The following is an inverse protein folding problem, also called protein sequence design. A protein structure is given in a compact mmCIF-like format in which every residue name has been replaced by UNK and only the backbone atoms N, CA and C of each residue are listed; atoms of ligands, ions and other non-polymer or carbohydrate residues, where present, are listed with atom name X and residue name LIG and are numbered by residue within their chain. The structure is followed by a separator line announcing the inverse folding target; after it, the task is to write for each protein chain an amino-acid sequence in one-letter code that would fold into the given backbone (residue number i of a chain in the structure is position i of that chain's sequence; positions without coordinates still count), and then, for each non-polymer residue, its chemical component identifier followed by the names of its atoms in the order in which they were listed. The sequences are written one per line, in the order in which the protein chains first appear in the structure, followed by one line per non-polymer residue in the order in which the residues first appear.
data_IF_459508947885
#
_entry.id   IF_459508947885
#
_cell.length_a   1.000
_cell.length_b   1.000
_cell.length_c   1.000
_cell.angle_alpha   90.00
_cell.angle_beta   90.00
_cell.angle_gamma   90.00
#
_symmetry.space_group_name_H-M   'P 1'
#
loop_
_entity.id
_entity.type
_entity.pdbx_description
1 polymer ?
#
# COMPACT_ATOMS: atom_id res chain seq x y z
N UNK A 1 23.53 -5.50 -33.02
CA UNK A 1 22.18 -5.00 -32.04
C UNK A 1 22.03 -6.08 -31.06
N UNK A 2 22.00 -5.67 -29.83
CA UNK A 2 22.47 -6.43 -28.56
C UNK A 2 20.75 -7.48 -28.97
N UNK A 3 21.12 -8.42 -29.02
CA UNK A 3 19.89 -9.39 -29.39
C UNK A 3 19.07 -9.71 -27.74
N UNK A 4 17.74 -8.69 -27.45
CA UNK A 4 17.30 -8.84 -26.50
C UNK A 4 16.32 -10.45 -26.48
N UNK A 5 16.89 -11.35 -25.47
CA UNK A 5 16.67 -12.73 -25.03
C UNK A 5 15.53 -12.93 -24.02
N UNK A 6 14.55 -12.65 -23.94
CA UNK A 6 13.34 -13.21 -22.84
C UNK A 6 14.05 -14.27 -22.17
N UNK A 7 13.98 -14.31 -21.40
CA UNK A 7 14.52 -16.16 -20.29
C UNK A 7 13.37 -16.90 -20.65
N UNK A 8 13.59 -18.31 -21.10
CA UNK A 8 13.01 -19.15 -21.74
C UNK A 8 11.50 -19.74 -20.78
N UNK A 9 12.07 -19.62 -19.99
CA UNK A 9 10.73 -19.65 -18.66
C UNK A 9 10.46 -18.48 -17.56
N UNK A 10 9.92 -17.42 -17.87
CA UNK A 10 9.38 -16.85 -17.31
C UNK A 10 8.02 -17.14 -16.39
N UNK A 11 8.05 -17.29 -15.08
CA UNK A 11 7.36 -17.72 -14.30
C UNK A 11 5.45 -17.12 -14.48
N UNK A 12 4.32 -17.78 -14.34
CA UNK A 12 3.22 -17.72 -14.78
C UNK A 12 3.12 -15.96 -13.47
N UNK A 13 2.34 -14.89 -14.24
CA UNK A 13 1.67 -13.61 -13.36
C UNK A 13 0.54 -14.33 -12.89
N UNK A 14 -0.10 -14.25 -12.34
CA UNK A 14 -1.70 -14.42 -11.91
C UNK A 14 -2.41 -13.09 -12.19
N UNK A 15 -3.40 -13.16 -12.63
CA UNK A 15 -4.29 -12.05 -12.98
C UNK A 15 -5.19 -11.99 -12.43
N UNK A 16 -5.84 -12.68 -11.53
CA UNK A 16 -7.09 -13.49 -10.97
C UNK A 16 -6.73 -12.86 -9.28
N UNK A 17 -5.93 -11.93 -8.70
CA UNK A 17 -5.83 -11.62 -7.71
C UNK A 17 -5.38 -10.50 -7.63
N UNK A 18 -5.84 -9.88 -6.44
CA UNK A 18 -5.34 -8.59 -5.66
C UNK A 18 -3.87 -8.77 -5.15
N UNK A 19 -2.92 -7.37 -5.16
CA UNK A 19 -1.96 -7.10 -4.63
C UNK A 19 -1.54 -7.58 -3.32
N UNK A 20 -2.47 -7.40 -2.25
CA UNK A 20 -2.05 -8.22 -0.66
C UNK A 20 -2.71 -9.77 -0.88
N UNK A 21 -3.79 -10.19 -1.68
CA UNK A 21 -3.88 -11.10 -1.63
C UNK A 21 -2.21 -12.39 -2.22
N UNK A 22 -1.65 -11.82 -3.58
CA UNK A 22 -0.33 -12.28 -3.89
C UNK A 22 1.07 -12.53 -2.87
N UNK A 23 1.23 -11.01 -1.82
CA UNK A 23 1.66 -10.90 -0.75
C UNK A 23 1.42 -11.68 0.37
N UNK A 24 0.24 -11.53 0.84
CA UNK A 24 -0.25 -12.60 2.27
C UNK A 24 -0.92 -14.09 2.13
N UNK A 25 -0.79 -14.76 0.81
CA UNK A 25 -1.67 -15.74 0.84
C UNK A 25 -1.46 -16.54 0.13
N UNK A 26 -0.88 -16.12 -1.41
CA UNK A 26 -0.37 -16.56 -2.49
C UNK A 26 0.86 -17.18 -2.01
N UNK A 27 0.97 -18.73 -2.90
CA UNK A 27 2.63 -19.25 -2.76
C UNK A 27 2.77 -19.27 -4.20
N UNK A 28 3.71 -19.03 -4.68
CA UNK A 28 4.64 -18.37 -5.76
C UNK A 28 5.91 -19.21 -6.01
N UNK A 29 5.88 -19.57 -6.74
CA UNK A 29 7.40 -20.67 -6.88
C UNK A 29 8.57 -19.61 -6.54
N UNK A 30 8.77 -18.29 -6.61
CA UNK A 30 9.60 -17.66 -6.41
C UNK A 30 9.61 -16.96 -5.17
N UNK A 31 8.94 -17.32 -4.02
CA UNK A 31 8.75 -17.05 -3.00
C UNK A 31 9.19 -17.25 -2.17
N UNK A 32 10.37 -16.09 -1.54
CA UNK A 32 10.92 -16.54 -0.33
C UNK A 32 10.49 -17.43 0.84
N UNK A 33 11.35 -18.71 1.21
CA UNK A 33 10.46 -18.84 2.25
C UNK A 33 11.59 -18.10 3.59
N UNK A 34 11.18 -17.38 4.83
CA UNK A 34 11.41 -16.68 5.31
C UNK A 34 10.53 -17.21 7.05
N UNK A 35 11.19 -17.81 7.84
CA UNK A 35 10.40 -17.85 9.31
C UNK A 35 11.26 -17.13 10.21
N UNK A 36 10.69 -16.25 11.34
CA UNK A 36 11.05 -15.81 12.50
C UNK A 36 11.76 -14.75 12.43
N UNK A 37 11.42 -14.02 10.86
CA UNK A 37 11.82 -12.56 10.40
C UNK A 37 10.85 -11.52 10.43
N UNK A 38 11.01 -10.10 10.99
CA UNK A 38 10.50 -8.80 11.05
C UNK A 38 10.14 -8.82 9.58
N UNK A 39 8.53 -8.57 9.04
CA UNK A 39 8.34 -8.15 7.21
C UNK A 39 8.76 -6.68 7.26
N UNK A 40 8.68 -5.53 8.79
CA UNK A 40 9.09 -4.26 8.86
C UNK A 40 9.66 -4.24 9.75
N UNK A 41 10.61 -3.17 10.35
CA UNK A 41 10.98 -3.03 11.22
C UNK A 41 11.03 -1.24 11.11
N UNK A 42 10.37 -0.75 12.64
CA UNK A 42 10.35 0.59 12.46
C UNK A 42 11.70 0.71 13.33
N UNK A 43 12.19 1.79 12.60
CA UNK A 43 13.72 2.63 12.42
C UNK A 43 13.82 3.57 13.90
N UNK A 44 13.01 4.01 14.46
CA UNK A 44 13.43 4.67 15.68
C UNK A 44 13.04 4.11 17.49
N UNK A 45 12.28 2.68 17.08
CA UNK A 45 11.91 1.75 18.10
C UNK A 45 12.56 0.67 18.03
N UNK A 46 12.91 -0.18 16.92
CA UNK A 46 13.17 -1.24 16.30
C UNK A 46 11.71 -2.30 16.34
N UNK A 47 10.53 -2.18 16.68
CA UNK A 47 9.37 -2.48 16.63
C UNK A 47 9.64 -3.56 15.17
N UNK A 48 9.26 -4.83 15.00
CA UNK A 48 9.21 -5.67 14.25
C UNK A 48 7.49 -5.99 14.28
N UNK A 49 7.43 -5.71 12.58
CA UNK A 49 5.91 -6.21 12.49
C UNK A 49 6.10 -7.61 11.95
N UNK A 50 5.80 -8.74 12.23
CA UNK A 50 5.66 -10.20 11.77
C UNK A 50 4.23 -10.30 10.55
N UNK A 51 5.18 -11.49 9.64
CA UNK A 51 3.64 -11.72 8.73
C UNK A 51 2.73 -12.07 9.12
N UNK A 52 2.37 -12.69 10.61
CA UNK A 52 0.84 -13.17 10.73
C UNK A 52 0.01 -11.93 10.98
N UNK A 53 0.97 -11.31 12.16
CA UNK A 53 0.54 -9.97 12.63
C UNK A 53 0.41 -8.82 11.31
N UNK A 54 0.91 -8.52 10.24
CA UNK A 54 0.97 -7.69 9.08
C UNK A 54 -0.57 -8.19 8.69
N UNK A 55 -0.38 -9.73 8.27
CA UNK A 55 -1.88 -10.13 7.31
C UNK A 55 -3.22 -10.06 8.33
N UNK A 56 -3.11 -10.11 9.63
CA UNK A 56 -4.19 -9.97 10.52
C UNK A 56 -4.94 -8.82 10.94
N UNK A 57 -3.65 -7.17 10.92
CA UNK A 57 -3.85 -6.14 11.15
C UNK A 57 -4.59 -5.65 9.52
N UNK A 58 -4.10 -6.40 8.55
CA UNK A 58 -4.58 -6.05 7.30
C UNK A 58 -6.56 -6.28 6.94
N UNK A 59 -6.59 -7.52 7.60
CA UNK A 59 -7.97 -8.04 7.62
C UNK A 59 -9.00 -6.93 8.29
N UNK A 60 -8.07 -7.40 9.76
CA UNK A 60 -8.88 -6.26 10.60
C UNK A 60 -9.13 -5.06 10.34
N UNK A 61 -8.22 -4.14 9.72
CA UNK A 61 -8.38 -2.65 9.42
C UNK A 61 -9.61 -2.60 8.11
N UNK A 62 -9.24 -4.03 7.35
CA UNK A 62 -10.60 -3.92 6.00
C UNK A 62 -11.58 -4.04 6.54
N UNK A 63 -11.97 -4.56 7.30
CA UNK A 63 -13.39 -5.13 7.99
C UNK A 63 -13.70 -3.47 9.26
N UNK A 64 -12.77 -2.85 9.70
CA UNK A 64 -13.28 -1.87 10.12
C UNK A 64 -13.79 -0.66 9.11
N UNK A 65 -12.49 -0.43 8.18
CA UNK A 65 -12.88 0.59 6.88
C UNK A 65 -14.42 0.24 6.16
N UNK A 66 -14.47 -0.91 6.02
CA UNK A 66 -16.05 -1.00 5.37
C UNK A 66 -16.91 -0.81 6.64
N UNK A 67 -17.22 -1.28 7.75
CA UNK A 67 -18.13 -1.20 8.73
C UNK A 67 -18.35 0.16 8.71
N UNK A 68 -17.57 1.13 9.24
CA UNK A 68 -17.56 2.67 9.37
C UNK A 68 -17.50 3.35 8.25
N UNK A 69 -17.08 3.20 7.63
CA UNK A 69 -16.39 4.31 6.62
C UNK A 69 -17.38 4.01 5.45
N UNK A 70 -17.42 2.94 4.91
CA UNK A 70 -18.09 2.17 3.58
C UNK A 70 -17.39 1.85 2.41
N UNK A 71 -16.02 1.72 2.86
CA UNK A 71 -14.98 1.75 1.50
C UNK A 71 -15.31 0.43 1.04
N UNK A 72 -15.55 0.54 -0.02
CA UNK A 72 -15.57 -0.65 -1.30
C UNK A 72 -15.00 -0.51 -2.63
N UNK A 73 -15.71 -1.34 -3.29
CA UNK A 73 -15.33 -1.39 -4.49
C UNK A 73 -15.17 -0.04 -5.71
N UNK A 74 -14.17 -0.17 -5.80
CA UNK A 74 -13.91 1.71 -6.66
C UNK A 74 -13.80 2.82 -6.14
N UNK A 75 -13.94 2.97 -4.78
CA UNK A 75 -13.55 3.68 -3.77
C UNK A 75 -11.81 4.39 -3.46
N UNK A 76 -11.71 5.47 -4.07
CA UNK A 76 -10.74 6.50 -3.98
C UNK A 76 -9.98 6.89 -2.70
N UNK A 77 -9.44 5.89 -1.98
CA UNK A 77 -8.52 6.74 -0.91
C UNK A 77 -7.68 7.33 -1.19
N UNK A 78 -7.28 8.21 -0.33
CA UNK A 78 -5.63 8.56 -0.48
C UNK A 78 -4.82 8.47 0.80
N UNK A 79 -3.92 7.79 0.64
CA UNK A 79 -2.26 8.16 2.06
C UNK A 79 -1.62 9.33 1.99
N UNK A 80 -1.84 9.73 2.67
CA UNK A 80 -0.33 11.24 2.85
C UNK A 80 0.17 10.79 4.14
N UNK A 81 1.60 10.14 3.92
CA UNK A 81 2.54 10.14 4.91
C UNK A 81 3.50 9.71 4.39
N UNK A 82 4.68 10.66 5.37
CA UNK A 82 6.36 9.59 5.12
C UNK A 82 6.10 8.23 5.13
N UNK A 83 7.18 7.69 5.51
CA UNK A 83 7.70 6.20 5.72
C UNK A 83 6.82 5.73 6.89
N UNK A 84 6.01 5.43 6.85
CA UNK A 84 5.69 5.06 8.36
C UNK A 84 5.16 3.22 8.31
N UNK A 85 5.45 2.31 9.44
CA UNK A 85 5.20 0.93 9.50
C UNK A 85 3.37 0.60 8.76
N UNK A 86 2.46 1.32 9.11
CA UNK A 86 1.10 1.02 8.97
C UNK A 86 0.98 1.08 7.44
N UNK A 87 1.66 1.55 6.96
CA UNK A 87 1.32 1.96 5.49
C UNK A 87 1.27 0.82 4.55
N UNK A 88 1.96 -0.16 4.71
CA UNK A 88 1.28 -1.82 3.92
C UNK A 88 -0.02 -2.02 4.76
N UNK A 89 -0.07 -1.79 5.79
CA UNK A 89 -1.46 -2.71 6.40
C UNK A 89 -2.29 -1.56 5.72
N UNK A 90 -2.18 -0.14 5.64
CA UNK A 90 -3.58 0.67 5.23
C UNK A 90 -3.69 0.46 3.72
N UNK A 91 -2.69 0.31 2.82
CA UNK A 91 -2.62 0.07 1.57
C UNK A 91 -3.37 -0.92 1.50
N UNK A 92 -2.83 -2.44 1.94
CA UNK A 92 -3.42 -3.55 1.13
C UNK A 92 -4.65 -3.59 2.16
N UNK A 93 -5.20 -3.26 3.21
CA UNK A 93 -6.62 -3.23 3.73
C UNK A 93 -7.29 -2.63 2.81
N UNK A 94 -7.31 -1.38 1.96
CA UNK A 94 -7.94 -0.95 1.17
C UNK A 94 -8.46 -1.79 -0.16
N UNK A 95 -7.08 -2.22 -0.86
CA UNK A 95 -7.15 -3.22 -1.54
C UNK A 95 -7.46 -4.34 -1.63
N UNK A 96 -7.72 -4.60 -0.11
CA UNK A 96 -8.71 -5.58 -0.18
C UNK A 96 -10.41 -5.73 0.33
N UNK A 97 -10.67 -4.58 -0.06
CA UNK A 97 -11.79 -4.08 -0.34
C UNK A 97 -12.25 -3.59 -1.72
N UNK A 98 -11.88 -3.80 -2.80
CA UNK A 98 -11.33 -3.74 -3.72
C UNK A 98 -11.73 -2.23 -4.33
N UNK A 99 -11.04 -1.35 -3.38
CA UNK A 99 -10.73 0.15 -3.36
C UNK A 99 -9.33 0.73 -4.01
N UNK A 100 -9.16 1.75 -4.84
CA UNK A 100 -7.93 2.05 -5.01
C UNK A 100 -7.22 3.22 -4.01
N UNK A 101 -5.75 3.27 -4.27
CA UNK A 101 -5.02 3.98 -3.19
C UNK A 101 -4.37 4.72 -4.00
N UNK A 102 -4.84 6.67 -3.47
CA UNK A 102 -3.63 7.56 -3.53
C UNK A 102 -2.74 8.18 -3.45
N UNK A 103 -1.66 7.62 -3.81
CA UNK A 103 -0.03 7.76 -3.01
C UNK A 103 0.02 9.20 -3.35
N UNK A 104 0.39 9.79 -2.01
CA UNK A 104 0.28 11.36 -2.21
C UNK A 104 1.42 11.99 -1.78
N UNK A 105 2.57 12.65 -1.80
CA UNK A 105 3.97 12.97 -0.99
C UNK A 105 3.31 14.11 0.22
N UNK A 106 3.92 13.91 0.97
CA UNK A 106 3.72 14.59 2.34
C UNK A 106 3.95 15.88 1.94
N UNK A 107 4.45 16.15 1.66
CA UNK A 107 5.38 17.71 0.82
C UNK A 107 4.58 18.42 -0.16
N UNK A 108 3.34 18.13 0.01
CA UNK A 108 2.71 18.49 -1.29
C UNK A 108 1.66 20.11 -0.93
N UNK A 109 1.54 20.84 -1.57
CA UNK A 109 0.65 21.90 -0.94
C UNK A 109 -0.87 22.10 -1.07
N UNK A 110 -1.83 22.56 -0.23
CA UNK A 110 -2.99 22.46 -0.17
C UNK A 110 -3.52 22.79 -1.19
N UNK A 111 -3.05 23.44 -2.10
CA UNK A 111 -3.83 23.59 -3.64
C UNK A 111 -3.50 22.13 -5.09
N UNK A 112 -2.42 21.67 -4.46
CA UNK A 112 -1.75 20.37 -5.32
C UNK A 112 -2.94 19.37 -4.73
N UNK A 113 -3.24 19.24 -3.08
CA UNK A 113 -3.93 17.88 -2.50
C UNK A 113 -5.73 18.50 -2.75
N UNK A 114 -5.99 19.39 -2.85
CA UNK A 114 -7.31 19.91 -3.69
C UNK A 114 -7.59 19.26 -4.92
N UNK A 115 -6.28 19.86 -5.72
CA UNK A 115 -6.39 19.37 -7.29
C UNK A 115 -6.48 17.67 -7.55
N UNK A 116 -5.70 16.97 -6.35
CA UNK A 116 -5.93 15.82 -6.25
C UNK A 116 -7.26 15.08 -6.37
N UNK A 117 -7.85 15.80 -5.12
CA UNK A 117 -8.88 15.29 -4.14
C UNK A 117 -9.71 15.04 -5.38
N UNK A 118 -9.98 16.33 -5.84
CA UNK A 118 -11.09 16.58 -7.22
C UNK A 118 -11.05 15.77 -8.28
N UNK A 119 -9.78 15.46 -8.75
CA UNK A 119 -9.39 14.60 -9.92
C UNK A 119 -9.73 13.42 -9.85
N UNK A 120 -9.20 13.16 -8.87
CA UNK A 120 -9.19 11.07 -8.66
C UNK A 120 -11.09 10.97 -7.88
N UNK A 121 -11.41 11.92 -7.82
CA UNK A 121 -12.61 11.68 -6.43
C UNK A 121 -12.59 10.97 -5.51
N UNK A 122 -11.57 11.75 -4.50
CA UNK A 122 -11.11 10.76 -3.51
C UNK A 122 -12.25 11.09 -2.49
N UNK A 123 -12.91 10.39 -1.67
CA UNK A 123 -13.87 10.56 -0.58
C UNK A 123 -13.01 10.26 0.82
N UNK A 124 -11.67 9.62 1.06
CA UNK A 124 -11.43 9.35 1.85
C UNK A 124 -9.99 9.24 2.52
N UNK A 125 -9.37 10.02 3.52
CA UNK A 125 -8.02 10.37 3.74
C UNK A 125 -7.40 9.39 4.87
N UNK A 126 -6.15 8.63 4.24
CA UNK A 126 -5.66 8.47 5.56
C UNK A 126 -3.89 9.27 5.79
N UNK A 127 -4.02 9.93 6.71
CA UNK A 127 -3.38 11.16 6.84
C UNK A 127 -2.42 10.92 8.11
N UNK A 128 -0.81 10.90 7.74
CA UNK A 128 0.06 11.36 8.91
C UNK A 128 0.04 12.74 9.51
N UNK A 129 0.02 12.54 10.97
CA UNK A 129 -0.47 13.85 11.76
C UNK A 129 0.02 14.90 11.64
N UNK A 130 1.31 15.57 11.41
CA UNK A 130 2.12 16.02 10.62
C UNK A 130 1.46 16.90 9.24
N UNK A 131 0.58 15.84 8.39
CA UNK A 131 -0.15 16.59 7.71
C UNK A 131 -1.62 16.77 7.86
N UNK A 132 -1.94 16.49 8.67
CA UNK A 132 -3.31 16.34 9.51
C UNK A 132 -4.31 17.83 8.72
N UNK A 133 -3.26 19.18 9.51
CA UNK A 133 -4.15 20.07 9.38
C UNK A 133 -4.14 21.08 7.71
N UNK A 134 -3.43 20.26 6.90
CA UNK A 134 -2.84 20.84 5.12
C UNK A 134 -4.04 19.76 4.93
N UNK A 135 -4.30 18.80 5.00
CA UNK A 135 -5.40 17.71 4.78
C UNK A 135 -6.95 18.36 4.74
N UNK A 136 -7.23 18.65 6.22
CA UNK A 136 -8.43 19.09 6.58
C UNK A 136 -8.61 20.71 5.85
N UNK A 137 -7.49 21.11 5.39
CA UNK A 137 -7.80 22.72 4.61
C UNK A 137 -8.00 22.25 3.11
N UNK A 138 -7.80 21.24 2.87
CA UNK A 138 -7.70 20.77 1.08
C UNK A 138 -9.27 20.37 0.94
N UNK A 139 -9.41 19.44 2.40
CA UNK A 139 -10.67 18.64 2.36
C UNK A 139 -11.96 19.62 2.59
N UNK A 140 -12.06 20.59 3.31
CA UNK A 140 -13.00 22.11 2.91
C UNK A 140 -13.24 22.38 1.87
N UNK A 141 -12.20 22.85 1.46
CA UNK A 141 -12.16 23.30 -0.10
C UNK A 141 -13.15 22.46 -1.01
N UNK A 142 -12.61 21.17 -0.71
CA UNK A 142 -12.97 19.76 -1.64
C UNK A 142 -14.69 19.76 -1.40
N UNK A 143 -15.33 20.21 -0.26
CA UNK A 143 -16.81 20.16 0.33
C UNK A 143 -16.80 18.86 0.94
N UNK A 144 -15.56 18.35 1.54
CA UNK A 144 -15.69 16.74 2.07
C UNK A 144 -15.93 17.10 3.73
N UNK A 145 -16.04 16.09 4.41
CA UNK A 145 -16.15 16.43 6.06
C UNK A 145 -15.40 15.84 6.01
N UNK A 146 -14.82 15.97 7.70
CA UNK A 146 -13.59 15.81 8.67
C UNK A 146 -13.78 14.67 9.39
N UNK A 147 -14.56 13.90 9.37
CA UNK A 147 -14.85 12.57 9.78
C UNK A 147 -14.65 11.17 8.69
N UNK A 148 -14.49 11.92 7.24
CA UNK A 148 -13.38 11.04 6.76
C UNK A 148 -11.82 10.96 6.39
N UNK A 149 -11.52 11.56 7.63
CA UNK A 149 -9.92 11.47 7.84
C UNK A 149 -9.61 9.99 8.54
N UNK A 150 -8.80 9.43 8.86
CA UNK A 150 -8.06 8.52 10.12
C UNK A 150 -6.58 9.40 9.75
N UNK A 151 -5.53 9.01 11.07
CA UNK A 151 -4.29 9.11 11.05
C UNK A 151 -3.70 7.37 10.75
N UNK A 152 -2.69 7.86 9.82
CA UNK A 152 -1.58 6.72 10.26
C UNK A 152 -0.98 6.06 11.44
N UNK A 153 -0.41 7.26 11.68
CA UNK A 153 0.31 7.48 12.98
C UNK A 153 -0.58 7.50 14.69
N UNK A 154 0.04 7.32 15.39
CA UNK A 154 -0.32 7.22 16.48
C UNK A 154 0.11 8.59 17.71
N UNK A 155 -0.59 9.39 17.24
CA UNK A 155 -0.09 10.71 18.15
C UNK A 155 -1.73 11.22 18.96
N UNK A 156 -0.98 11.42 20.27
CA UNK A 156 -1.73 11.78 21.49
C UNK A 156 -2.39 13.10 21.94
N UNK A 157 -1.72 13.95 21.08
CA UNK A 157 -1.93 15.03 20.69
C UNK A 157 -2.91 15.77 19.85
N UNK A 158 -3.50 14.92 19.24
CA UNK A 158 -4.73 15.03 18.36
C UNK A 158 -6.11 14.54 18.81
N UNK A 159 -6.74 14.78 20.22
CA UNK A 159 -8.08 14.33 20.77
C UNK A 159 -8.88 14.61 19.95
N UNK A 160 -9.17 13.52 18.67
CA UNK A 160 -10.61 13.80 17.91
C UNK A 160 -10.80 12.63 16.36
N UNK A 161 -9.68 12.37 16.26
CA UNK A 161 -9.32 11.91 14.60
C UNK A 161 -8.77 10.32 15.02
N UNK A 162 -9.94 9.22 14.72
CA UNK A 162 -8.74 7.94 15.06
C UNK A 162 -7.75 7.86 13.84
N UNK A 163 -6.93 6.60 14.78
CA UNK A 163 -5.38 6.25 13.52
C UNK A 163 -6.37 5.00 13.37
N UNK A 164 -5.17 4.48 12.86
CA UNK A 164 -4.93 3.06 12.11
C UNK A 164 -5.54 1.46 13.36
N UNK A 165 -4.53 2.39 14.80
CA UNK A 165 -4.55 1.64 15.42
C UNK A 165 -5.69 1.39 16.02
N UNK A 166 -6.01 2.04 16.66
CA UNK A 166 -7.59 2.32 17.39
C UNK A 166 -8.87 1.89 16.61
N UNK A 167 -8.74 1.70 14.80
CA UNK A 167 -9.15 1.21 13.80
C UNK A 167 -9.30 -0.27 14.17
N UNK A 168 -8.18 -0.42 13.70
CA UNK A 168 -7.54 -1.94 14.48
C UNK A 168 -8.30 -2.52 15.49
N UNK A 169 -8.00 -1.84 16.83
CA UNK A 169 -8.34 -2.81 17.88
C UNK A 169 -10.28 -2.20 17.99
N UNK A 170 -10.79 -1.59 17.46
CA UNK A 170 -11.83 -1.38 17.31
C UNK A 170 -12.60 -2.58 16.33
N UNK A 171 -12.24 -2.84 15.19
CA UNK A 171 -12.41 -3.96 14.49
C UNK A 171 -12.42 -5.41 15.35
N UNK A 172 -11.32 -5.67 16.01
CA UNK A 172 -10.93 -6.83 17.35
C UNK A 172 -12.43 -6.75 17.88
N UNK A 173 -12.73 -5.51 18.44
CA UNK A 173 -13.60 -5.21 19.71
C UNK A 173 -14.90 -5.58 18.98
N UNK A 174 -15.30 -5.57 18.15
CA UNK A 174 -16.49 -5.24 17.34
C UNK A 174 -16.82 -6.66 16.18
N UNK A 175 -15.39 -6.99 16.47
CA UNK A 175 -15.60 -8.35 15.63
C UNK A 175 -16.29 -8.13 13.56
N UNK A 176 -15.88 -7.12 12.94
CA UNK A 176 -16.55 -6.64 12.24
C UNK A 176 -15.85 -7.38 10.79
N UNK A 177 -16.88 -7.82 10.12
CA UNK A 177 -16.42 -8.48 9.17
C UNK A 177 -16.51 -8.18 7.68
N UNK A 178 -15.97 -8.62 6.54
CA UNK A 178 -16.21 -7.99 5.00
C UNK A 178 -15.88 -9.48 4.05
N UNK A 179 -16.72 -9.23 3.01
CA UNK A 179 -16.20 -10.04 2.02
C UNK A 179 -15.45 -9.63 1.21
N UNK A 180 -13.90 -10.31 1.32
CA UNK A 180 -12.89 -10.29 0.33
C UNK A 180 -13.00 -10.11 -0.75
N UNK A 181 -12.42 -9.08 -1.67
CA UNK A 181 -12.96 -8.82 -3.27
C UNK A 181 -11.89 -10.05 -3.98
N UNK A 182 -12.46 -10.57 -4.63
CA UNK A 182 -11.60 -11.99 -5.42
C UNK A 182 -12.02 -11.51 -7.11
N UNK A 183 -11.16 -11.29 -7.75
CA UNK A 183 -10.89 -11.15 -8.66
C UNK A 183 -11.24 -12.00 -10.37
N UNK A 184 -11.77 -11.99 -11.59
CA UNK A 184 -12.18 -12.64 -12.50
C UNK A 184 -10.89 -12.72 -13.18
N UNK A 185 -10.73 -13.50 -14.09
CA UNK A 185 -9.27 -14.00 -14.83
C UNK A 185 -9.35 -12.77 -15.54
N UNK A 186 -8.13 -12.64 -15.61
CA UNK A 186 -7.44 -11.14 -16.23
C UNK A 186 -8.40 -9.89 -15.71
N UNK A 187 -9.04 -9.99 -15.24
CA UNK A 187 -9.71 -8.73 -14.20
C UNK A 187 -8.09 -7.81 -13.75
N UNK A 188 -7.31 -8.24 -13.32
CA UNK A 188 -5.97 -7.58 -12.04
C UNK A 188 -5.72 -7.28 -13.07
N UNK A 189 -5.80 -7.14 -14.55
CA UNK A 189 -4.47 -6.54 -15.68
C UNK A 189 -5.26 -4.99 -15.83
N UNK A 190 -6.63 -4.85 -15.26
CA UNK A 190 -7.34 -3.74 -15.61
C UNK A 190 -8.13 -3.13 -14.02
N UNK A 191 -7.81 -3.84 -12.96
CA UNK A 191 -8.20 -3.33 -11.44
C UNK A 191 -7.25 -2.35 -11.27
N UNK A 192 -7.29 -1.09 -10.97
CA UNK A 192 -6.61 -0.04 -10.60
C UNK A 192 -6.23 -0.30 -9.23
N UNK A 193 -4.69 -0.41 -8.43
CA UNK A 193 -4.21 -0.89 -7.42
C UNK A 193 -3.90 0.66 -6.77
N UNK A 194 -3.18 1.28 -7.82
CA UNK A 194 -2.77 2.64 -7.16
C UNK A 194 -2.64 3.95 -8.35
N UNK A 195 -2.79 5.18 -7.94
CA UNK A 195 -3.21 6.13 -8.46
C UNK A 195 -1.57 6.95 -7.82
N UNK A 196 -0.34 7.54 -8.88
CA UNK A 196 0.55 7.95 -8.55
C UNK A 196 0.81 8.93 -9.25
N UNK A 197 1.06 10.61 -8.74
CA UNK A 197 0.90 11.74 -9.05
C UNK A 197 2.03 12.20 -9.76
N UNK A 198 2.18 12.85 -11.12
CA UNK A 198 3.23 13.18 -12.05
C UNK A 198 3.44 14.81 -11.79
N UNK A 199 3.75 15.68 -11.69
CA UNK A 199 3.77 16.99 -11.88
C UNK A 199 3.97 17.01 -13.69
N UNK A 200 3.77 16.15 -14.42
CA UNK A 200 4.17 16.29 -15.86
C UNK A 200 5.21 17.83 -16.56
N UNK A 201 5.74 17.58 -17.91
CA UNK A 201 6.54 18.75 -17.87
C UNK A 201 6.03 20.11 -18.01
N UNK A 202 4.41 19.78 -18.78
CA UNK A 202 3.69 20.72 -19.24
C UNK A 202 2.41 20.55 -18.48
N UNK A 203 1.69 21.30 -17.53
CA UNK A 203 0.48 21.32 -17.08
C UNK A 203 0.21 20.64 -15.48
N UNK A 204 -1.17 20.85 -15.34
CA UNK A 204 -1.90 20.57 -14.38
C UNK A 204 -1.27 19.09 -14.47
N UNK A 205 -1.48 18.54 -12.93
CA UNK A 205 -0.65 16.77 -12.60
C UNK A 205 -1.42 15.77 -12.94
N UNK A 206 -0.95 14.87 -13.40
CA UNK A 206 -1.66 13.58 -13.95
C UNK A 206 -1.25 12.36 -12.65
N UNK A 207 -2.63 11.64 -13.01
CA UNK A 207 -2.56 10.61 -11.80
C UNK A 207 -2.28 9.57 -13.00
N UNK A 208 -1.27 8.36 -12.79
CA UNK A 208 -1.05 7.33 -13.41
C UNK A 208 -1.91 6.22 -12.66
N UNK A 209 -2.87 5.54 -13.48
CA UNK A 209 -3.38 4.48 -12.92
C UNK A 209 -2.19 3.34 -13.12
N UNK A 210 -2.11 2.69 -11.84
CA UNK A 210 -1.32 1.09 -12.26
C UNK A 210 -2.33 0.29 -11.78
N UNK A 211 -2.26 -1.15 -12.18
CA UNK A 211 -2.51 -1.73 -11.99
C UNK A 211 -2.01 -3.08 -11.29
N UNK A 212 -3.60 -4.04 -10.61
CA UNK A 212 -3.07 -4.89 -9.26
C UNK A 212 -1.53 -6.19 -10.04
N UNK A 213 -2.31 -6.36 -11.22
CA UNK A 213 -0.86 -7.16 -11.99
C UNK A 213 0.00 -6.49 -12.55
N UNK A 214 0.25 -5.14 -12.87
CA UNK A 214 1.60 -4.16 -12.72
C UNK A 214 1.91 -4.68 -11.74
N UNK A 215 1.90 -4.28 -10.74
CA UNK A 215 2.22 -4.56 -9.42
C UNK A 215 3.06 -5.96 -9.53
N UNK A 216 2.08 -6.55 -9.34
CA UNK A 216 2.65 -8.21 -9.48
C UNK A 216 3.63 -8.95 -9.83
N UNK A 217 3.51 -8.13 -11.30
CA UNK A 217 4.54 -8.55 -12.18
C UNK A 217 5.80 -7.53 -12.27
N UNK A 218 6.19 -6.67 -11.69
CA UNK A 218 7.08 -6.07 -11.12
C UNK A 218 7.72 -6.77 -10.20
N UNK A 219 6.98 -7.36 -9.35
CA UNK A 219 7.73 -7.92 -8.08
C UNK A 219 8.12 -9.53 -8.58
N UNK A 220 7.30 -9.98 -9.28
CA UNK A 220 8.39 -11.10 -9.92
C UNK A 220 9.32 -11.10 -10.81
N UNK A 221 8.99 -10.16 -11.47
CA UNK A 221 10.14 -9.96 -12.76
C UNK A 221 11.40 -9.56 -11.66
N UNK A 222 11.40 -8.18 -10.61
CA UNK A 222 12.58 -8.35 -9.61
C UNK A 222 13.16 -9.39 -8.97
N UNK A 223 12.04 -10.82 -8.47
CA UNK A 223 12.93 -11.23 -7.53
C UNK A 223 13.28 -12.21 -8.55
N UNK A 224 13.05 -12.70 -9.79
CA UNK A 224 13.74 -13.71 -10.99
C UNK A 224 14.68 -13.29 -11.02
N UNK A 225 14.78 -11.47 -11.07
CA UNK A 225 16.34 -11.02 -11.39
C UNK A 225 17.12 -10.98 -10.56
N UNK A 226 16.93 -11.05 -9.49
CA UNK A 226 17.67 -10.80 -7.81
C UNK A 226 17.93 -12.39 -7.52
N UNK A 227 16.93 -13.23 -7.73
CA UNK A 227 17.39 -14.81 -7.21
C UNK A 227 17.52 -14.90 -5.62
N UNK A 228 16.21 -14.03 -5.15
CA UNK A 228 16.11 -13.81 -3.74
C UNK A 228 16.09 -14.92 -3.02
N UNK A 229 15.07 -16.02 -3.64
CA UNK A 229 14.66 -17.30 -3.81
C UNK A 229 15.97 -18.34 -3.08
N UNK A 230 17.08 -18.11 -4.41
CA UNK A 230 18.34 -18.69 -3.70
C UNK A 230 19.05 -18.04 -3.35
N UNK A 231 18.90 -16.92 -2.48
CA UNK A 231 19.62 -16.26 -1.41
C UNK A 231 20.04 -16.80 -0.56
N UNK A 232 19.83 -17.61 -0.33
CA UNK A 232 19.71 -18.74 1.16
C UNK A 232 20.90 -19.43 0.81
N UNK A 233 21.55 -19.74 -0.14
CA UNK A 233 22.33 -21.12 -0.72
C UNK A 233 23.93 -19.78 -0.65
N UNK A 234 24.19 -20.49 0.34
CA UNK A 234 25.26 -19.94 1.17
C UNK A 234 25.65 -18.51 2.13
N UNK A 235 26.02 -18.28 3.18
CA UNK A 235 26.11 -17.37 3.83
C UNK A 235 27.35 -16.43 3.26
N UNK A 236 28.23 -16.94 2.26
CA UNK A 236 29.28 -16.54 1.53
C UNK A 236 28.98 -15.75 0.09
N UNK A 237 27.91 -15.88 -0.58
CA UNK A 237 27.70 -15.49 -1.58
C UNK A 237 26.61 -14.40 -1.37
N UNK A 238 26.83 -13.19 -1.84
CA UNK A 238 26.03 -11.98 -2.31
C UNK A 238 24.25 -12.37 -2.08
N UNK A 239 23.71 -12.42 -0.91
CA UNK A 239 22.52 -12.21 -0.95
C UNK A 239 21.72 -11.00 -0.15
N UNK A 240 20.91 -9.98 -0.33
CA UNK A 240 20.62 -9.01 0.17
C UNK A 240 20.57 -9.60 1.85
N UNK A 241 21.30 -8.69 2.86
CA UNK A 241 21.36 -9.13 4.25
C UNK A 241 20.07 -7.92 5.11
N UNK A 242 19.73 -8.36 6.24
CA UNK A 242 19.10 -6.95 7.05
C UNK A 242 20.08 -6.11 7.03
N UNK A 243 19.51 -4.93 6.53
CA UNK A 243 20.38 -3.69 6.46
C UNK A 243 20.94 -3.34 5.19
N UNK A 244 20.97 -3.78 4.03
CA UNK A 244 21.45 -3.61 2.55
C UNK A 244 20.37 -2.64 2.18
N UNK A 245 21.11 -1.92 1.62
CA UNK A 245 19.82 -0.91 0.68
C UNK A 245 20.00 -1.17 -0.30
N UNK A 246 18.73 -2.27 -1.06
CA UNK A 246 18.28 -2.05 -2.74
C UNK A 246 17.14 -1.20 -3.14
N UNK A 247 18.03 -0.22 -4.15
CA UNK A 247 17.59 0.96 -4.50
C UNK A 247 17.83 2.15 -4.08
N UNK A 248 18.92 2.19 -4.28
CA UNK A 248 20.02 3.70 -3.72
C UNK A 248 21.17 3.55 -4.41
N UNK A 249 21.76 4.43 -5.60
CA UNK A 249 22.83 4.46 -5.86
C UNK A 249 23.13 5.50 -4.62
N UNK A 250 25.01 4.78 -4.45
CA UNK A 250 26.10 5.28 -3.86
C UNK A 250 26.34 6.81 -4.07
N UNK A 251 25.49 7.73 -2.88
CA UNK A 251 26.18 9.06 -3.58
C UNK A 251 27.02 9.37 -1.91
#
# INVERSE_FOLDING_TARGET
MAEIRTHPNFPHIPDNISLPQFMLQYHHPLRPIRTDIACLIEDDSGRGIYFEELRNNTRTLASTLRAKYKIGENDVVMIISRNHMEYPTALWAIHLLGGVVSCSNPQSTVEELLGQLILAKITFVIAHSSNVSMVLSAMHLAGLSSDRVILIDRMASVPRIPNVYDCIQEGVKNNFDFQERVFDSGEGKRKTALLSWSSGTTGKPKAVAISHYALIANIIQMTAHTQVEKAHCFRNVRGFRPGDVAIGGDY
#
